data_IF_757210959179
#
_entry.id   IF_757210959179
#
_cell.length_a   1.000
_cell.length_b   1.000
_cell.length_c   1.000
_cell.angle_alpha   90.00
_cell.angle_beta   90.00
_cell.angle_gamma   90.00
#
_symmetry.space_group_name_H-M   'P 1'
#
loop_
_entity.id
_entity.type
_entity.pdbx_description
1 polymer ?
#
# COMPACT_ATOMS: atom_id res chain seq x y z
N UNK A 1 -33.14 4.69 3.22
CA UNK A 1 -33.14 5.14 2.10
C UNK A 1 -31.98 4.56 0.91
N UNK A 2 -32.42 4.00 -0.20
CA UNK A 2 -31.69 3.55 -0.88
C UNK A 2 -30.22 4.07 -1.38
N UNK A 3 -29.21 4.18 -0.68
CA UNK A 3 -28.45 4.63 -1.31
C UNK A 3 -27.49 4.33 -2.85
N UNK A 4 -27.41 4.99 -3.62
CA UNK A 4 -26.64 4.77 -5.24
C UNK A 4 -25.55 3.58 -4.69
N UNK A 5 -25.97 2.24 -5.45
CA UNK A 5 -24.50 1.95 -5.26
C UNK A 5 -23.55 2.52 -5.75
N UNK A 6 -22.28 3.49 -5.45
CA UNK A 6 -21.54 3.95 -6.21
C UNK A 6 -20.62 2.51 -7.19
N UNK A 7 -20.39 3.03 -8.04
CA UNK A 7 -19.70 2.19 -9.17
C UNK A 7 -18.00 2.11 -8.68
N UNK A 8 -17.88 0.90 -8.14
CA UNK A 8 -16.19 0.74 -7.91
C UNK A 8 -15.52 1.09 -8.81
N UNK A 9 -14.45 1.66 -9.29
CA UNK A 9 -13.74 2.09 -10.08
C UNK A 9 -12.79 0.98 -10.25
N UNK A 10 -12.58 0.27 -11.33
CA UNK A 10 -11.95 -0.87 -11.72
C UNK A 10 -10.84 -0.52 -12.52
N UNK A 11 -9.40 -1.30 -12.86
CA UNK A 11 -8.72 -1.22 -14.09
C UNK A 11 -9.21 -1.10 -15.08
N UNK A 12 -10.24 -1.52 -15.50
CA UNK A 12 -11.36 -1.43 -17.07
C UNK A 12 -12.07 0.30 -17.33
N UNK A 13 -12.35 0.12 -15.77
CA UNK A 13 -12.92 2.04 -15.58
C UNK A 13 -12.30 3.30 -16.43
N UNK A 14 -10.59 2.92 -15.92
CA UNK A 14 -10.08 3.68 -16.05
C UNK A 14 -9.43 3.81 -17.91
N UNK A 15 -9.34 2.45 -18.18
CA UNK A 15 -9.22 1.72 -19.83
C UNK A 15 -9.96 2.77 -20.39
N UNK A 16 -11.64 2.48 -20.24
CA UNK A 16 -12.69 2.83 -20.82
C UNK A 16 -12.51 4.77 -20.93
N UNK A 17 -12.30 4.91 -19.82
CA UNK A 17 -11.65 6.59 -20.00
C UNK A 17 -10.87 7.63 -20.64
N UNK A 18 -9.76 6.55 -20.93
CA UNK A 18 -8.59 7.17 -21.53
C UNK A 18 -9.22 6.79 -22.66
N UNK A 19 -9.52 5.55 -23.41
CA UNK A 19 -10.14 5.35 -24.93
C UNK A 19 -11.42 5.71 -25.53
N UNK A 20 -12.12 6.55 -24.22
CA UNK A 20 -13.74 7.72 -24.38
C UNK A 20 -12.75 9.10 -25.02
N UNK A 21 -11.56 9.67 -24.22
CA UNK A 21 -11.29 10.55 -24.52
C UNK A 21 -10.33 10.56 -26.21
N UNK A 22 -9.96 9.73 -26.46
CA UNK A 22 -9.04 9.04 -27.94
C UNK A 22 -10.01 9.44 -28.79
N UNK A 23 -11.72 8.50 -28.82
CA UNK A 23 -12.05 8.40 -29.57
C UNK A 23 -12.86 9.76 -29.84
N UNK A 24 -13.25 10.43 -28.43
CA UNK A 24 -13.75 11.72 -28.49
C UNK A 24 -12.78 12.86 -29.72
N UNK A 25 -11.53 12.88 -29.50
CA UNK A 25 -10.51 13.37 -30.47
C UNK A 25 -10.31 13.02 -31.67
N UNK A 26 -10.87 11.57 -31.94
CA UNK A 26 -11.28 11.25 -33.62
C UNK A 26 -12.56 11.84 -33.71
N UNK A 27 -13.44 12.43 -32.83
CA UNK A 27 -14.55 12.98 -33.55
C UNK A 27 -15.72 12.91 -33.39
N UNK A 28 -15.76 11.00 -32.66
CA UNK A 28 -16.84 10.48 -32.08
C UNK A 28 -17.66 10.98 -30.84
N UNK A 29 -18.41 10.89 -30.83
CA UNK A 29 -19.87 11.70 -29.99
C UNK A 29 -20.19 9.99 -29.03
N UNK A 30 -20.33 10.22 -27.78
CA UNK A 30 -21.05 9.52 -27.50
C UNK A 30 -22.07 9.94 -26.39
N UNK A 31 -23.58 9.69 -26.89
CA UNK A 31 -24.69 10.07 -25.84
C UNK A 31 -24.86 9.83 -24.64
N UNK A 32 -24.89 8.22 -24.96
CA UNK A 32 -24.89 7.42 -23.66
C UNK A 32 -23.70 7.04 -22.70
N UNK A 33 -22.77 8.29 -22.88
CA UNK A 33 -21.60 7.95 -21.90
C UNK A 33 -20.30 6.66 -22.36
N UNK A 34 -20.34 6.44 -21.11
CA UNK A 34 -19.44 5.00 -21.22
C UNK A 34 -20.40 4.13 -21.21
N UNK A 35 -21.38 3.86 -21.30
CA UNK A 35 -22.61 2.61 -21.25
C UNK A 35 -22.09 2.13 -23.50
N UNK A 36 -21.62 3.17 -24.35
CA UNK A 36 -21.45 3.15 -25.59
C UNK A 36 -20.24 2.91 -25.96
N UNK A 37 -19.14 3.13 -24.91
CA UNK A 37 -17.90 2.50 -25.01
C UNK A 37 -17.82 1.05 -24.66
N UNK A 38 -18.44 0.69 -24.05
CA UNK A 38 -18.42 -0.45 -23.25
C UNK A 38 -18.21 -1.41 -24.57
N UNK A 39 -18.86 -2.02 -25.27
CA UNK A 39 -18.64 -2.49 -26.51
C UNK A 39 -17.51 -3.04 -27.65
N UNK A 40 -17.05 -1.89 -27.59
CA UNK A 40 -15.53 -1.23 -28.05
C UNK A 40 -14.15 -1.67 -27.12
N UNK A 41 -14.86 -1.44 -26.02
CA UNK A 41 -13.49 -1.54 -24.89
C UNK A 41 -13.03 -3.05 -24.06
N UNK A 42 -13.94 -3.87 -24.07
CA UNK A 42 -14.59 -4.63 -23.66
C UNK A 42 -13.16 -6.09 -24.43
N UNK A 43 -13.58 -5.91 -25.92
CA UNK A 43 -12.53 -6.94 -26.59
C UNK A 43 -10.87 -6.13 -26.62
N UNK A 44 -11.08 -5.08 -26.60
CA UNK A 44 -10.14 -3.75 -26.62
C UNK A 44 -8.85 -3.78 -25.77
N UNK A 45 -9.57 -4.35 -24.39
CA UNK A 45 -9.11 -4.23 -23.18
C UNK A 45 -8.60 -5.82 -22.80
N UNK A 46 -9.34 -6.80 -23.24
CA UNK A 46 -8.80 -8.49 -23.08
C UNK A 46 -7.68 -8.99 -23.97
N UNK A 47 -7.37 -7.86 -24.93
CA UNK A 47 -6.26 -7.90 -26.30
C UNK A 47 -5.13 -7.43 -25.10
N UNK A 48 -5.03 -6.29 -24.86
CA UNK A 48 -4.02 -5.81 -23.93
C UNK A 48 -2.83 -6.64 -23.44
N UNK A 49 -1.34 -6.36 -23.88
CA UNK A 49 -0.85 -6.79 -22.84
C UNK A 49 -0.97 -7.28 -21.32
N UNK A 50 -0.43 -7.78 -20.56
CA UNK A 50 -0.29 -7.75 -19.16
C UNK A 50 0.85 -6.41 -18.85
N UNK A 51 1.34 -5.81 -19.26
CA UNK A 51 2.19 -4.62 -18.63
C UNK A 51 1.10 -3.26 -19.13
N UNK A 52 0.76 -3.57 -19.87
CA UNK A 52 -0.73 -2.29 -19.83
C UNK A 52 -1.83 -2.02 -19.06
N UNK A 53 -2.53 -3.75 -18.98
CA UNK A 53 -3.23 -3.92 -17.92
C UNK A 53 -2.75 -3.68 -16.61
N UNK A 54 -1.27 -4.24 -16.42
CA UNK A 54 -1.13 -3.59 -15.02
C UNK A 54 -0.87 -2.06 -14.52
N UNK A 55 -0.38 -1.12 -15.80
CA UNK A 55 -0.69 0.54 -15.78
C UNK A 55 -1.76 0.75 -15.56
N UNK A 56 -3.24 0.09 -15.66
CA UNK A 56 -4.42 0.55 -15.28
C UNK A 56 -5.02 0.10 -13.67
N UNK A 57 -4.60 -1.56 -13.63
CA UNK A 57 -4.60 -1.88 -12.53
C UNK A 57 -4.06 -0.99 -10.94
N UNK A 58 -2.97 -0.35 -11.56
CA UNK A 58 -2.32 0.66 -10.64
C UNK A 58 -2.77 1.97 -10.47
N UNK A 59 -3.45 2.45 -11.50
CA UNK A 59 -4.38 3.61 -11.43
C UNK A 59 -5.45 3.03 -10.00
N UNK A 60 -5.83 2.14 -10.81
CA UNK A 60 -7.14 1.50 -9.82
C UNK A 60 -7.15 1.23 -8.40
N UNK A 61 -5.68 0.95 -7.81
CA UNK A 61 -4.88 0.90 -6.80
C UNK A 61 -4.86 2.11 -6.09
N UNK A 62 -4.19 3.02 -6.81
CA UNK A 62 -4.21 4.27 -6.68
C UNK A 62 -5.20 5.35 -6.30
N UNK A 63 -6.71 4.99 -6.73
CA UNK A 63 -7.84 5.59 -6.71
C UNK A 63 -8.31 5.11 -5.41
N UNK A 64 -8.46 3.91 -5.14
CA UNK A 64 -8.83 2.74 -4.07
C UNK A 64 -8.11 3.43 -2.90
N UNK A 65 -6.79 3.89 -2.71
CA UNK A 65 -6.15 4.26 -1.77
C UNK A 65 -6.57 5.92 -1.14
N UNK A 66 -6.44 6.92 -2.44
CA UNK A 66 -6.72 8.42 -2.25
C UNK A 66 -8.46 8.03 -1.46
N UNK A 67 -9.45 6.70 -2.09
CA UNK A 67 -10.78 6.73 -1.50
C UNK A 67 -11.08 6.08 0.40
N UNK A 68 -9.78 5.79 0.70
CA UNK A 68 -9.72 5.03 1.68
C UNK A 68 -9.47 6.32 3.18
N UNK A 69 -10.05 6.55 3.66
CA UNK A 69 -10.60 7.62 4.82
C UNK A 69 -11.73 8.64 4.23
N UNK A 70 -11.92 8.70 3.51
CA UNK A 70 -13.48 9.52 3.08
C UNK A 70 -14.51 9.44 4.07
N UNK A 71 -15.34 10.35 3.95
CA UNK A 71 -16.17 10.08 5.10
C UNK A 71 -17.08 8.94 4.55
N UNK A 72 -17.25 8.67 3.33
CA UNK A 72 -18.41 6.93 3.50
C UNK A 72 -17.46 5.84 3.95
N UNK A 73 -15.91 5.80 4.11
CA UNK A 73 -15.16 4.60 4.26
C UNK A 73 -15.23 4.85 5.89
N UNK A 74 -15.35 5.98 6.22
CA UNK A 74 -15.62 5.56 8.20
C UNK A 74 -16.93 3.95 8.88
N UNK A 75 -17.72 4.37 7.93
CA UNK A 75 -19.04 3.70 8.19
C UNK A 75 -19.00 1.76 7.86
N UNK A 76 -17.84 1.86 7.00
CA UNK A 76 -17.68 0.15 5.94
C UNK A 76 -17.07 -0.50 7.02
N UNK A 77 -17.93 -1.62 7.59
CA UNK A 77 -17.66 -3.24 8.32
C UNK A 77 -17.10 -4.19 7.76
N UNK A 78 -16.40 -5.10 8.18
CA UNK A 78 -16.21 -5.90 7.52
C UNK A 78 -16.90 -7.39 7.69
N UNK A 79 -17.32 -8.36 8.09
CA UNK A 79 -18.08 -9.32 8.34
C UNK A 79 -18.02 -9.69 9.78
N UNK A 80 -17.72 -9.20 10.19
CA UNK A 80 -17.69 -9.30 12.18
C UNK A 80 -17.87 -8.27 12.44
N UNK A 81 -17.98 -6.93 11.97
CA UNK A 81 -19.02 -5.27 12.42
C UNK A 81 -17.90 -4.34 12.57
N UNK A 82 -16.45 -5.14 12.39
CA UNK A 82 -15.31 -3.82 12.85
C UNK A 82 -15.32 -2.69 11.70
N UNK A 83 -15.59 -1.84 12.47
CA UNK A 83 -14.85 -0.61 10.94
C UNK A 83 -13.53 -0.61 9.86
N UNK A 84 -13.83 -1.07 9.14
CA UNK A 84 -12.48 -0.92 8.28
C UNK A 84 -11.65 0.09 8.12
N UNK A 85 -12.01 1.18 8.62
CA UNK A 85 -10.76 2.42 8.72
C UNK A 85 -10.48 2.57 9.82
N UNK A 86 -10.69 1.81 10.92
CA UNK A 86 -10.39 1.86 12.15
C UNK A 86 -9.36 0.34 12.20
N UNK A 87 -9.11 -0.50 10.97
CA UNK A 87 -7.79 -1.48 10.71
C UNK A 87 -6.47 -0.67 11.13
N UNK A 88 -6.08 -1.21 12.23
CA UNK A 88 -4.58 -1.13 12.37
C UNK A 88 -3.78 -1.72 11.68
N UNK A 89 -2.65 -1.47 10.56
CA UNK A 89 -1.58 -2.62 10.24
C UNK A 89 -0.48 -2.35 11.36
N UNK A 90 -0.47 -3.71 12.15
CA UNK A 90 0.29 -3.86 13.16
C UNK A 90 2.03 -3.85 12.50
N UNK A 91 1.83 -4.31 11.18
CA UNK A 91 3.29 -4.64 10.37
C UNK A 91 3.96 -2.88 10.44
N UNK A 92 2.86 -2.07 9.81
CA UNK A 92 3.79 -0.88 9.47
C UNK A 92 4.17 -0.07 10.67
N UNK A 93 2.80 -0.42 12.38
CA UNK A 93 3.11 0.37 13.50
C UNK A 93 4.02 -0.11 14.26
N UNK A 94 4.75 -1.39 13.86
CA UNK A 94 6.02 -2.41 14.52
C UNK A 94 7.40 -1.47 13.85
N UNK A 95 7.13 -1.09 12.44
CA UNK A 95 8.34 -1.00 11.79
C UNK A 95 8.37 0.71 12.05
N UNK A 96 7.18 1.10 11.57
CA UNK A 96 7.32 2.59 12.51
C UNK A 96 8.56 3.19 13.68
N UNK A 97 7.88 2.03 14.85
CA UNK A 97 8.10 2.05 15.94
C UNK A 97 9.51 1.93 16.33
N UNK A 98 10.28 0.63 15.50
CA UNK A 98 11.41 0.05 15.14
C UNK A 98 12.14 1.40 14.87
N UNK A 99 11.89 1.99 13.42
CA UNK A 99 12.66 3.57 13.19
C UNK A 99 12.68 4.69 14.23
N UNK A 100 11.98 4.53 15.12
CA UNK A 100 11.85 5.56 16.29
C UNK A 100 12.82 4.92 17.18
N UNK A 101 12.89 3.97 17.54
CA UNK A 101 13.82 3.46 18.74
C UNK A 101 15.17 3.29 17.87
N UNK A 102 15.29 2.99 16.61
CA UNK A 102 16.94 3.14 15.94
C UNK A 102 17.73 4.73 15.99
N UNK A 103 16.52 5.86 15.84
CA UNK A 103 17.14 7.15 15.64
C UNK A 103 17.20 7.46 17.01
N UNK A 104 16.55 7.01 17.98
CA UNK A 104 16.48 7.16 19.29
C UNK A 104 17.88 6.60 19.66
N UNK A 105 18.21 5.50 19.52
CA UNK A 105 19.96 4.97 19.85
C UNK A 105 20.66 6.02 19.57
N UNK A 106 20.78 5.63 17.86
CA UNK A 106 21.82 6.81 17.02
C UNK A 106 21.88 7.99 17.79
N UNK A 107 21.11 8.59 17.82
CA UNK A 107 21.12 9.84 19.02
C UNK A 107 22.00 10.21 20.18
N UNK A 108 21.86 8.97 21.11
CA UNK A 108 22.19 8.77 21.88
C UNK A 108 23.76 8.05 22.19
N UNK A 109 23.89 7.14 20.75
CA UNK A 109 24.97 6.69 20.38
C UNK A 109 26.30 7.75 20.77
N UNK A 110 27.48 7.26 21.64
CA UNK A 110 28.53 8.49 21.67
C UNK A 110 29.79 7.94 20.34
N UNK A 111 29.66 9.61 20.46
CA UNK A 111 30.27 10.05 18.98
C UNK A 111 32.01 9.07 19.15
N UNK A 112 32.49 9.28 20.49
CA UNK A 112 33.58 8.69 20.62
C UNK A 112 33.53 7.24 20.82
N UNK A 113 34.18 6.43 19.73
CA UNK A 113 34.18 5.18 19.92
C UNK A 113 34.76 4.48 19.94
N UNK A 114 36.18 5.47 20.75
CA UNK A 114 37.70 4.89 20.80
C UNK A 114 37.80 3.28 21.85
N UNK A 115 36.75 3.66 23.41
CA UNK A 115 36.43 2.40 24.19
C UNK A 115 35.64 1.51 23.93
N UNK A 116 35.47 1.22 22.01
CA UNK A 116 34.55 0.33 21.86
C UNK A 116 35.59 -0.23 21.11
N UNK A 117 36.51 0.10 20.40
CA UNK A 117 37.48 -0.42 19.53
C UNK A 117 38.82 -1.79 20.07
N UNK A 118 38.29 -1.11 21.95
CA UNK A 118 39.33 -1.81 22.55
C UNK A 118 39.13 -3.31 23.45
N UNK A 119 37.41 -3.63 22.67
CA UNK A 119 36.86 -4.01 23.36
C UNK A 119 36.24 -5.47 22.80
N UNK A 120 36.65 -7.02 22.90
CA UNK A 120 35.94 -7.90 22.65
C UNK A 120 34.30 -8.09 22.63
N UNK A 121 33.88 -8.42 21.44
CA UNK A 121 32.49 -8.17 21.40
C UNK A 121 32.03 -9.69 21.32
N UNK A 122 30.99 -10.48 21.87
CA UNK A 122 30.57 -11.81 21.44
C UNK A 122 29.54 -11.24 20.86
N UNK A 123 29.83 -12.07 19.79
CA UNK A 123 27.96 -11.56 18.63
C UNK A 123 26.97 -12.71 19.33
N UNK A 124 26.12 -12.89 19.86
CA UNK A 124 24.81 -13.47 19.96
C UNK A 124 23.71 -13.45 18.95
N UNK A 125 24.48 -14.59 18.19
CA UNK A 125 22.97 -15.14 17.13
C UNK A 125 21.88 -15.81 18.12
N UNK A 126 20.95 -15.41 18.30
CA UNK A 126 19.54 -16.03 18.38
C UNK A 126 18.70 -16.64 16.86
N UNK A 127 18.90 -17.92 17.18
CA UNK A 127 18.10 -18.93 15.96
C UNK A 127 16.69 -18.46 16.76
N UNK A 128 15.73 -17.81 16.47
CA UNK A 128 14.34 -17.61 17.25
C UNK A 128 13.50 -18.56 15.55
N UNK A 129 12.73 -19.55 15.92
CA UNK A 129 12.77 -20.69 15.77
C UNK A 129 11.04 -20.28 15.59
N UNK A 130 10.49 -19.24 15.51
CA UNK A 130 9.45 -19.05 14.74
C UNK A 130 9.32 -17.28 14.83
N UNK A 131 9.73 -16.61 13.54
CA UNK A 131 9.09 -15.63 12.64
C UNK A 131 10.38 -14.21 13.16
N UNK A 132 10.55 -13.42 12.49
CA UNK A 132 11.74 -12.87 12.02
C UNK A 132 12.82 -12.02 12.97
N UNK A 133 14.17 -12.20 13.08
CA UNK A 133 15.21 -11.86 13.67
C UNK A 133 15.29 -10.41 13.82
N UNK A 134 15.14 -10.08 15.40
CA UNK A 134 15.39 -8.67 16.15
C UNK A 134 16.88 -9.38 16.49
N UNK A 135 17.84 -8.62 16.17
CA UNK A 135 19.07 -8.18 16.79
C UNK A 135 19.43 -7.67 17.86
N UNK A 136 19.33 -7.94 19.41
CA UNK A 136 19.55 -7.03 20.35
C UNK A 136 21.03 -7.27 20.87
N UNK A 137 21.93 -5.91 20.97
CA UNK A 137 22.80 -6.05 21.41
C UNK A 137 22.96 -5.87 22.90
N UNK A 138 23.55 -6.75 23.67
CA UNK A 138 23.28 -7.08 24.78
C UNK A 138 25.20 -6.62 25.48
N UNK A 139 25.41 -6.21 26.53
CA UNK A 139 26.29 -5.70 27.01
C UNK A 139 26.74 -6.23 28.16
N UNK A 140 27.47 -7.58 28.46
CA UNK A 140 27.56 -8.12 29.07
C UNK A 140 29.32 -7.78 29.67
N UNK A 141 29.26 -7.66 30.90
CA UNK A 141 29.73 -6.96 31.90
C UNK A 141 31.05 -8.21 32.59
N UNK A 142 31.75 -8.65 31.70
CA UNK A 142 32.65 -9.53 32.94
C UNK A 142 33.68 -9.10 33.73
N UNK A 143 33.29 -10.08 35.05
CA UNK A 143 34.52 -9.59 36.11
C UNK A 143 35.78 -9.47 35.78
#
# INVERSE_FOLDING_TARGET
>A
MPGKNKQQKNAFYFYMQELMQDLKREGRVFPGGLADVVPIAHPRFKALDDKEKERFENMAKEFKKRMRGQPGDAIRQDNVGNIIAHRRDDVMEYEKDREKEIKSFVRKWPQDLSWVAEKKFILLMFKLYAKPLMMIFCQLKLL
#
